data_IF_104837535308
#
_entry.id   IF_104837535308
#
_cell.length_a   1.000
_cell.length_b   1.000
_cell.length_c   1.000
_cell.angle_alpha   90.00
_cell.angle_beta   90.00
_cell.angle_gamma   90.00
#
_symmetry.space_group_name_H-M   'P 1'
#
loop_
_entity.id
_entity.type
_entity.pdbx_description
1 polymer ?
#
# COMPACT_ATOMS: atom_id res chain seq x y z
N UNK A 1 -78.28 19.17 -25.32
CA UNK A 1 -76.94 18.59 -25.48
C UNK A 1 -76.53 19.89 -25.41
N UNK A 2 -75.29 18.51 -24.42
CA UNK A 2 -73.78 19.04 -23.90
C UNK A 2 -73.41 20.59 -23.30
N UNK A 3 -73.01 20.35 -21.69
CA UNK A 3 -72.29 21.57 -21.34
C UNK A 3 -70.84 21.33 -21.48
N UNK A 4 -69.81 22.20 -22.03
CA UNK A 4 -68.49 22.31 -22.25
C UNK A 4 -67.91 22.44 -20.87
N UNK A 5 -67.37 21.60 -20.54
CA UNK A 5 -66.65 21.75 -19.00
C UNK A 5 -65.02 22.14 -19.89
N UNK A 6 -64.68 22.60 -19.76
CA UNK A 6 -63.17 23.89 -19.85
C UNK A 6 -62.40 23.34 -18.48
N UNK A 7 -61.65 22.51 -18.87
CA UNK A 7 -60.19 21.55 -17.90
C UNK A 7 -59.31 22.45 -18.23
N UNK A 8 -59.12 22.91 -16.87
CA UNK A 8 -58.30 24.04 -16.96
C UNK A 8 -56.72 23.12 -15.81
N UNK A 9 -56.02 22.60 -17.37
CA UNK A 9 -54.80 22.06 -17.22
C UNK A 9 -53.70 23.23 -16.74
N UNK A 10 -53.62 22.84 -15.58
CA UNK A 10 -52.94 24.10 -14.51
C UNK A 10 -51.37 23.55 -15.57
N UNK A 11 -50.60 25.02 -15.65
CA UNK A 11 -49.27 24.26 -16.14
C UNK A 11 -48.02 23.83 -15.45
N UNK A 12 -48.23 24.12 -14.00
CA UNK A 12 -47.51 23.16 -12.73
C UNK A 12 -47.48 22.20 -12.70
N UNK A 13 -48.40 21.28 -13.57
CA UNK A 13 -48.99 19.22 -12.96
C UNK A 13 -47.93 19.19 -14.55
N UNK A 14 -47.66 19.96 -15.68
CA UNK A 14 -46.70 19.75 -16.78
C UNK A 14 -45.52 19.81 -16.22
N UNK A 15 -44.90 20.99 -15.66
CA UNK A 15 -43.54 20.82 -15.06
C UNK A 15 -43.02 19.71 -14.03
N UNK A 16 -43.72 20.13 -13.37
CA UNK A 16 -43.35 18.17 -12.07
C UNK A 16 -43.30 17.33 -12.50
N UNK A 17 -44.08 17.02 -13.47
CA UNK A 17 -43.72 15.82 -14.36
C UNK A 17 -42.75 15.34 -15.19
N UNK A 18 -42.34 16.89 -16.02
CA UNK A 18 -41.00 16.46 -16.76
C UNK A 18 -40.06 16.13 -15.72
N UNK A 19 -39.79 17.15 -14.66
CA UNK A 19 -38.95 17.04 -13.52
C UNK A 19 -38.38 15.68 -13.43
N UNK A 20 -39.40 15.13 -12.51
CA UNK A 20 -39.48 13.66 -12.24
C UNK A 20 -38.97 12.80 -13.83
N UNK A 21 -39.27 13.08 -14.44
CA UNK A 21 -39.11 12.17 -15.67
C UNK A 21 -37.70 11.76 -16.29
N UNK A 22 -36.73 13.39 -15.80
CA UNK A 22 -35.48 13.32 -16.04
C UNK A 22 -34.82 12.73 -14.81
N UNK A 23 -35.41 12.68 -13.25
CA UNK A 23 -34.71 12.57 -11.97
C UNK A 23 -34.43 10.60 -12.92
N UNK A 24 -35.43 10.52 -13.27
CA UNK A 24 -35.85 8.65 -13.33
C UNK A 24 -34.68 8.44 -14.18
N UNK A 25 -34.90 9.41 -15.48
CA UNK A 25 -33.39 9.19 -16.32
C UNK A 25 -31.85 9.32 -15.93
N UNK A 26 -31.84 10.03 -14.89
CA UNK A 26 -30.56 10.44 -14.02
C UNK A 26 -30.38 8.93 -13.27
N UNK A 27 -30.93 8.64 -12.76
CA UNK A 27 -31.24 7.36 -11.46
C UNK A 27 -31.01 6.02 -12.46
N UNK A 28 -31.61 5.89 -13.68
CA UNK A 28 -31.31 4.82 -14.49
C UNK A 28 -29.93 4.90 -15.28
N UNK A 29 -28.78 5.97 -15.23
CA UNK A 29 -28.05 5.92 -15.89
C UNK A 29 -26.70 5.81 -14.64
N UNK A 30 -27.40 5.09 -13.42
CA UNK A 30 -26.69 4.19 -12.74
C UNK A 30 -25.15 3.67 -13.53
N UNK A 31 -24.50 4.38 -14.05
CA UNK A 31 -23.07 4.07 -14.24
C UNK A 31 -22.32 3.48 -13.29
N UNK A 32 -22.21 2.01 -13.41
CA UNK A 32 -21.50 1.36 -11.80
C UNK A 32 -20.04 2.02 -12.01
N UNK A 33 -20.15 2.75 -10.64
CA UNK A 33 -18.82 3.75 -10.81
C UNK A 33 -17.53 1.70 -10.52
N UNK A 34 -17.12 1.50 -11.58
CA UNK A 34 -16.10 0.68 -11.70
C UNK A 34 -15.28 1.16 -10.37
N UNK A 35 -14.68 1.08 -9.09
CA UNK A 35 -13.71 1.75 -8.09
C UNK A 35 -12.19 1.57 -9.13
N UNK A 36 -11.93 2.71 -8.98
CA UNK A 36 -10.78 3.23 -9.41
C UNK A 36 -9.81 2.85 -8.71
N UNK A 37 -9.51 1.03 -8.58
CA UNK A 37 -8.60 0.47 -7.80
C UNK A 37 -6.82 0.96 -9.05
N UNK A 38 -6.55 2.18 -7.73
CA UNK A 38 -5.33 2.68 -7.92
C UNK A 38 -4.21 1.42 -7.36
N UNK A 39 -3.79 0.49 -8.52
CA UNK A 39 -3.21 -0.73 -8.26
C UNK A 39 -1.88 -0.18 -7.57
N UNK A 40 -1.27 -0.66 -6.82
CA UNK A 40 -0.21 -0.36 -5.89
C UNK A 40 1.00 -0.80 -6.93
N UNK A 41 2.07 0.12 -7.42
CA UNK A 41 3.37 0.11 -8.06
C UNK A 41 3.84 1.33 -7.87
N UNK A 42 5.61 0.98 -7.92
CA UNK A 42 6.55 1.64 -8.25
C UNK A 42 7.41 1.46 -10.11
N UNK A 43 7.87 2.57 -10.12
CA UNK A 43 8.80 2.09 -11.63
C UNK A 43 10.41 1.94 -11.08
N UNK A 44 10.94 0.85 -12.09
CA UNK A 44 11.74 0.41 -11.95
C UNK A 44 13.20 1.83 -11.42
N UNK A 45 13.08 2.47 -12.24
CA UNK A 45 13.87 4.35 -12.58
C UNK A 45 13.63 4.60 -10.45
N UNK A 46 12.43 4.15 -9.96
CA UNK A 46 12.70 4.56 -8.58
C UNK A 46 13.71 3.40 -7.49
N UNK A 47 14.43 2.94 -8.32
CA UNK A 47 15.00 1.67 -7.52
C UNK A 47 16.86 2.09 -7.96
N UNK A 48 16.64 2.83 -9.08
CA UNK A 48 17.79 3.24 -9.72
C UNK A 48 18.78 4.75 -9.24
N UNK A 49 18.66 5.05 -7.55
CA UNK A 49 19.02 6.13 -7.12
C UNK A 49 20.60 5.79 -6.83
N UNK A 50 21.73 6.85 -7.22
CA UNK A 50 22.65 6.12 -7.43
C UNK A 50 23.01 5.91 -5.87
N UNK A 51 24.28 5.11 -5.41
CA UNK A 51 24.74 4.27 -3.70
C UNK A 51 23.57 4.27 -3.09
N UNK A 52 22.34 4.01 -3.28
CA UNK A 52 21.30 3.89 -2.32
C UNK A 52 21.44 2.86 -1.77
N UNK A 53 21.23 1.50 -3.21
CA UNK A 53 21.53 0.10 -2.97
C UNK A 53 22.56 -0.48 -1.69
N UNK A 54 23.25 0.11 -2.21
CA UNK A 54 24.79 0.19 -1.47
C UNK A 54 24.61 0.37 0.13
N UNK A 55 23.87 1.35 0.28
CA UNK A 55 23.95 2.25 1.68
C UNK A 55 22.59 1.47 2.16
N UNK A 56 21.67 1.01 1.49
CA UNK A 56 20.75 -0.22 2.38
C UNK A 56 21.06 -1.13 2.58
N UNK A 57 21.83 -1.69 1.85
CA UNK A 57 22.70 -2.98 2.34
C UNK A 57 23.53 -2.72 3.46
N UNK A 58 24.50 -1.96 3.19
CA UNK A 58 25.78 -1.61 4.69
C UNK A 58 24.69 -1.03 6.17
N UNK A 59 23.39 -0.37 5.85
CA UNK A 59 23.15 -0.02 6.81
C UNK A 59 21.77 -1.65 7.76
N UNK A 60 21.70 -2.46 6.68
CA UNK A 60 21.22 -3.98 7.05
C UNK A 60 22.36 -4.47 7.73
N UNK A 61 23.33 -4.41 6.90
CA UNK A 61 24.42 -5.56 7.69
C UNK A 61 24.71 -5.10 8.89
N UNK A 62 24.73 -3.50 9.31
CA UNK A 62 25.46 -3.03 10.63
C UNK A 62 24.46 -3.42 11.81
N UNK A 63 22.91 -2.90 10.89
CA UNK A 63 21.85 -3.20 12.26
C UNK A 63 22.27 -4.61 12.55
N UNK A 64 22.12 -5.75 11.23
CA UNK A 64 22.49 -7.35 11.60
C UNK A 64 23.05 -8.01 12.70
N UNK A 65 24.65 -6.45 12.44
CA UNK A 65 25.47 -7.60 13.59
C UNK A 65 25.29 -7.09 14.83
N UNK A 66 24.55 -5.91 15.21
CA UNK A 66 23.43 -6.10 16.09
C UNK A 66 22.44 -6.62 17.13
N UNK A 67 22.11 -7.51 15.83
CA UNK A 67 20.84 -8.11 16.22
C UNK A 67 21.38 -9.83 16.53
N UNK A 68 21.03 -10.09 18.18
CA UNK A 68 21.04 -10.98 18.30
C UNK A 68 20.11 -12.05 18.13
N UNK A 69 18.85 -11.82 17.62
CA UNK A 69 17.84 -13.14 17.09
C UNK A 69 17.74 -13.67 15.83
N UNK A 70 18.05 -14.83 15.74
CA UNK A 70 18.37 -15.83 14.83
C UNK A 70 17.79 -16.97 14.14
N UNK A 71 16.74 -16.82 15.51
CA UNK A 71 15.49 -17.78 14.93
C UNK A 71 14.01 -17.26 13.97
N UNK A 72 14.25 -15.78 14.33
CA UNK A 72 12.79 -14.94 13.85
C UNK A 72 13.35 -14.54 12.50
N UNK A 73 12.92 -14.09 11.61
CA UNK A 73 12.76 -13.27 10.27
C UNK A 73 11.22 -13.08 9.75
N UNK A 74 11.59 -11.32 10.08
CA UNK A 74 10.49 -10.58 9.86
C UNK A 74 9.74 -10.78 7.84
N UNK A 75 11.02 -10.02 6.98
CA UNK A 75 10.74 -10.10 5.67
C UNK A 75 11.23 -11.59 4.92
N UNK A 76 9.92 -12.54 5.17
CA UNK A 76 10.14 -13.50 4.45
C UNK A 76 8.39 -14.42 4.12
N UNK A 77 9.33 -15.84 3.53
CA UNK A 77 7.47 -16.34 3.13
C UNK A 77 6.53 -16.31 4.24
N UNK A 78 6.07 -16.54 5.02
CA UNK A 78 5.49 -16.08 6.42
C UNK A 78 4.11 -14.81 5.66
N UNK A 79 5.40 -13.32 5.76
CA UNK A 79 4.58 -12.44 5.36
C UNK A 79 3.60 -12.53 3.74
N UNK A 80 3.57 -13.23 3.27
CA UNK A 80 2.99 -13.51 2.04
C UNK A 80 2.14 -14.81 1.60
N UNK A 81 1.99 -15.22 2.88
CA UNK A 81 1.21 -15.95 3.05
C UNK A 81 -0.20 -15.71 2.99
N UNK A 82 -1.08 -16.71 1.66
CA UNK A 82 -2.34 -16.78 0.95
C UNK A 82 -2.77 -15.36 0.32
N UNK A 83 -1.09 -14.45 0.05
CA UNK A 83 -1.21 -13.34 -1.24
C UNK A 83 -0.47 -14.08 -2.20
N UNK A 84 -1.13 -14.17 -3.39
CA UNK A 84 -0.98 -15.03 -4.48
C UNK A 84 -0.41 -13.73 -5.67
N UNK A 85 -1.75 -12.60 -5.25
CA UNK A 85 -1.84 -11.70 -6.51
C UNK A 85 -0.07 -10.78 -6.35
N UNK A 86 0.65 -10.23 -7.33
CA UNK A 86 1.46 -9.47 -7.18
C UNK A 86 1.16 -8.02 -6.47
N UNK A 87 -0.14 -7.56 -7.56
CA UNK A 87 -0.36 -6.38 -6.90
C UNK A 87 -0.82 -6.08 -5.65
N UNK A 88 -1.56 -7.09 -4.66
CA UNK A 88 -1.78 -7.10 -3.69
C UNK A 88 -0.24 -7.59 -2.65
N UNK A 89 0.37 -8.33 -3.09
CA UNK A 89 1.84 -8.40 -2.40
C UNK A 89 2.67 -6.56 -2.49
N UNK A 90 2.38 -5.66 -3.14
CA UNK A 90 2.96 -4.18 -3.30
C UNK A 90 1.97 -3.42 -2.45
N UNK A 91 0.49 -3.90 -1.97
CA UNK A 91 0.16 -3.36 -1.28
C UNK A 91 0.51 -4.05 0.35
N UNK A 92 0.65 -4.87 0.50
CA UNK A 92 1.13 -5.78 1.57
C UNK A 92 2.32 -5.13 1.80
N UNK A 93 3.58 -4.67 0.95
CA UNK A 93 4.63 -3.87 1.17
C UNK A 93 4.81 -2.40 1.38
N UNK A 94 3.95 -1.93 0.76
CA UNK A 94 3.19 -0.66 0.74
C UNK A 94 2.98 -0.31 2.72
N UNK A 95 2.13 -1.21 3.06
CA UNK A 95 1.58 -1.36 4.96
C UNK A 95 3.14 -1.49 5.84
N UNK A 96 3.80 -2.80 4.97
CA UNK A 96 4.92 -3.00 6.03
C UNK A 96 6.48 -1.43 5.73
N UNK A 97 6.51 -1.22 5.04
CA UNK A 97 7.15 0.07 4.41
C UNK A 97 6.81 1.57 5.34
N UNK A 98 5.46 1.82 5.43
CA UNK A 98 5.07 2.59 6.16
C UNK A 98 5.09 2.23 7.91
N UNK A 99 4.52 1.47 8.32
CA UNK A 99 5.27 0.69 9.41
C UNK A 99 6.83 0.94 9.50
N UNK A 100 7.59 0.31 9.45
CA UNK A 100 8.64 0.81 9.01
C UNK A 100 9.71 1.54 8.99
N UNK A 101 8.88 2.41 8.57
CA UNK A 101 9.34 4.24 8.28
C UNK A 101 8.93 4.79 10.01
N UNK A 102 7.71 4.47 10.42
CA UNK A 102 6.65 5.47 11.66
C UNK A 102 7.43 4.58 12.79
N UNK A 103 7.67 3.60 12.43
CA UNK A 103 7.36 2.94 14.24
C UNK A 103 8.99 2.10 14.28
N UNK A 104 9.90 2.96 13.46
CA UNK A 104 11.27 1.73 13.28
C UNK A 104 12.09 3.01 12.81
N UNK A 105 12.23 3.48 12.07
CA UNK A 105 13.46 4.04 11.33
C UNK A 105 13.42 5.66 11.73
N UNK A 106 12.71 6.23 11.86
CA UNK A 106 12.25 7.47 12.71
C UNK A 106 12.50 7.59 13.91
N UNK A 107 11.93 6.99 14.33
CA UNK A 107 12.89 6.41 16.27
C UNK A 107 13.58 6.29 16.02
N UNK A 108 14.30 5.54 15.47
CA UNK A 108 15.92 5.47 15.70
C UNK A 108 16.93 6.04 14.70
N UNK A 109 16.45 7.01 14.07
CA UNK A 109 17.25 8.17 13.15
C UNK A 109 18.55 8.40 13.87
N UNK A 110 18.95 8.50 14.99
CA UNK A 110 20.47 8.85 15.08
C UNK A 110 21.35 7.75 15.44
N UNK A 111 21.03 6.47 15.17
CA UNK A 111 21.59 5.10 15.57
C UNK A 111 22.11 5.01 13.44
N UNK A 112 23.22 4.03 13.47
CA UNK A 112 23.66 3.30 12.05
C UNK A 112 24.18 4.57 11.12
N UNK A 113 24.52 5.98 11.77
CA UNK A 113 24.97 6.75 10.67
C UNK A 113 26.46 6.70 10.31
N UNK A 114 26.70 6.92 8.76
CA UNK A 114 25.81 7.99 8.20
C UNK A 114 24.65 7.07 7.33
N UNK A 115 24.59 5.72 7.11
CA UNK A 115 23.92 5.27 6.52
C UNK A 115 22.47 5.58 6.51
N UNK A 116 21.52 5.55 8.13
CA UNK A 116 20.24 5.91 8.50
C UNK A 116 19.92 7.02 7.69
N UNK A 117 20.52 7.87 7.71
CA UNK A 117 20.37 9.65 7.36
C UNK A 117 20.24 9.28 5.55
N UNK A 118 20.78 8.77 4.84
CA UNK A 118 20.56 8.89 3.10
C UNK A 118 19.08 7.76 3.25
N UNK A 119 19.23 6.37 4.21
CA UNK A 119 18.45 5.70 3.65
C UNK A 119 16.78 5.73 3.82
N UNK A 120 16.51 6.81 5.25
CA UNK A 120 14.96 7.13 5.66
C UNK A 120 14.46 7.84 4.38
N UNK A 121 14.65 9.01 4.10
CA UNK A 121 14.06 10.07 3.11
C UNK A 121 14.03 8.97 1.71
N UNK A 122 14.65 7.96 1.39
CA UNK A 122 15.02 7.37 0.17
C UNK A 122 13.31 7.13 0.45
N UNK A 123 13.38 5.83 1.67
CA UNK A 123 12.19 4.81 1.93
C UNK A 123 10.93 5.99 2.11
N UNK A 124 11.13 7.03 2.23
CA UNK A 124 9.77 8.13 2.55
C UNK A 124 9.14 8.30 1.08
N UNK A 125 10.30 8.39 0.44
CA UNK A 125 10.39 9.11 -1.04
C UNK A 125 9.30 7.72 -1.84
N UNK A 126 9.79 6.51 -1.46
CA UNK A 126 9.01 5.24 -1.93
C UNK A 126 7.21 5.15 -1.12
N UNK A 127 7.81 5.34 -0.17
CA UNK A 127 6.16 5.16 0.92
C UNK A 127 5.07 6.63 0.13
N UNK A 128 5.53 7.60 -0.10
CA UNK A 128 4.76 8.84 -0.65
C UNK A 128 4.54 8.44 -1.82
N UNK A 129 5.16 7.78 -2.79
CA UNK A 129 4.38 7.19 -4.36
C UNK A 129 3.38 6.20 -4.12
N UNK A 130 3.73 5.37 -3.04
CA UNK A 130 2.22 4.28 -2.81
C UNK A 130 1.09 4.82 -2.24
N UNK A 131 1.37 6.31 -1.72
CA UNK A 131 0.52 6.57 -0.44
C UNK A 131 -0.74 6.95 -1.32
N UNK A 132 -0.93 6.85 -2.86
CA UNK A 132 -2.20 6.79 -3.12
C UNK A 132 -3.07 5.55 -3.48
N UNK A 133 -2.51 4.45 -3.61
CA UNK A 133 -2.77 3.01 -3.81
C UNK A 133 -3.61 2.60 -2.66
N UNK A 134 -5.09 2.02 -2.77
CA UNK A 134 -5.87 1.36 -2.10
C UNK A 134 -5.82 -0.46 -2.20
N UNK A 135 -6.00 -1.64 -1.33
CA UNK A 135 -6.71 -2.50 -1.68
C UNK A 135 -8.25 -3.00 -0.84
N UNK A 136 -8.88 -2.91 -1.75
CA UNK A 136 -10.30 -3.60 -0.93
C UNK A 136 -10.07 -4.82 -0.60
N UNK A 137 -10.92 -5.58 0.55
CA UNK A 137 -10.95 -6.92 0.85
C UNK A 137 -9.38 -7.57 1.40
N UNK A 138 -8.84 -6.76 2.19
CA UNK A 138 -7.11 -6.92 2.62
C UNK A 138 -7.18 -7.50 3.94
N UNK A 139 -8.50 -8.28 4.12
CA UNK A 139 -8.24 -8.79 5.97
C UNK A 139 -7.04 -9.73 6.15
N UNK A 140 -6.70 -10.33 4.91
CA UNK A 140 -5.80 -10.92 5.23
C UNK A 140 -4.26 -10.70 4.57
N UNK A 141 -4.36 -9.53 3.98
CA UNK A 141 -3.20 -8.90 4.15
C UNK A 141 -2.83 -7.94 5.67
N UNK A 142 -3.47 -7.43 5.99
CA UNK A 142 -4.00 -7.20 7.49
C UNK A 142 -3.51 -7.44 8.59
N UNK A 143 -3.94 -8.89 8.64
CA UNK A 143 -3.34 -10.19 9.82
C UNK A 143 -2.35 -10.29 9.15
N UNK A 144 -1.42 -10.62 8.27
CA UNK A 144 -0.14 -10.69 7.99
C UNK A 144 1.00 -9.65 8.44
N UNK A 145 0.41 -8.50 8.23
CA UNK A 145 1.36 -7.02 8.36
C UNK A 145 0.84 -6.99 10.14
N UNK A 146 -0.38 -7.00 10.77
CA UNK A 146 -0.11 -7.39 12.21
C UNK A 146 0.61 -8.39 12.88
N UNK A 147 0.74 -9.51 12.30
CA UNK A 147 1.55 -10.28 12.93
C UNK A 147 3.03 -9.78 13.15
N UNK A 148 3.44 -9.34 11.50
CA UNK A 148 4.98 -8.75 12.07
C UNK A 148 4.88 -7.66 12.81
N UNK A 149 3.98 -6.82 12.94
CA UNK A 149 4.00 -5.81 14.20
C UNK A 149 4.07 -6.16 15.17
N UNK A 150 3.23 -7.43 15.38
CA UNK A 150 2.97 -7.95 17.10
C UNK A 150 4.20 -8.52 17.00
N UNK A 151 4.88 -8.98 16.36
CA UNK A 151 6.38 -9.58 16.75
C UNK A 151 7.16 -8.81 16.84
N UNK A 152 7.57 -7.68 16.16
CA UNK A 152 8.35 -7.02 16.61
C UNK A 152 8.45 -5.72 17.82
N UNK A 153 6.78 -6.00 18.05
CA UNK A 153 6.05 -5.30 19.54
C UNK A 153 6.69 -6.29 20.54
N UNK A 154 6.89 -7.46 20.69
CA UNK A 154 7.15 -8.30 21.62
C UNK A 154 8.83 -8.91 21.90
N UNK A 155 9.67 -8.35 20.92
CA UNK A 155 10.84 -8.11 20.82
C UNK A 155 11.56 -6.93 20.98
N UNK A 156 11.00 -5.75 21.55
CA UNK A 156 10.87 -4.42 21.84
C UNK A 156 12.00 -4.06 21.25
N UNK A 157 13.06 -3.52 21.69
CA UNK A 157 14.21 -2.72 20.83
C UNK A 157 14.89 -3.55 20.17
N UNK A 158 15.07 -5.03 20.72
CA UNK A 158 15.82 -5.86 19.45
C UNK A 158 15.00 -5.99 18.16
N UNK A 159 13.69 -5.89 18.01
CA UNK A 159 13.05 -5.64 17.16
C UNK A 159 12.71 -4.87 16.31
N UNK A 160 13.30 -3.82 16.42
CA UNK A 160 13.10 -2.55 16.09
C UNK A 160 14.70 -2.40 15.53
N UNK A 161 15.77 -3.21 16.10
CA UNK A 161 17.43 -3.57 15.07
C UNK A 161 17.27 -4.27 14.34
N UNK A 162 16.51 -5.53 14.37
CA UNK A 162 15.89 -6.86 13.53
C UNK A 162 15.65 -5.97 12.27
N UNK A 163 14.36 -5.15 12.52
CA UNK A 163 13.73 -4.42 11.45
C UNK A 163 14.72 -4.50 10.04
N UNK A 164 15.66 -2.98 11.32
CA UNK A 164 16.68 -1.89 10.10
C UNK A 164 17.90 -3.67 9.49
N UNK A 165 18.01 -4.78 10.45
CA UNK A 165 18.71 -5.65 9.92
C UNK A 165 17.97 -6.26 8.51
N UNK A 166 16.79 -6.46 8.17
CA UNK A 166 16.51 -6.89 7.08
C UNK A 166 15.91 -5.40 6.22
N UNK A 167 16.06 -4.69 6.43
CA UNK A 167 16.45 -3.39 4.80
C UNK A 167 16.33 -3.65 3.57
N UNK A 168 17.66 -4.61 3.74
CA UNK A 168 17.81 -5.26 2.04
C UNK A 168 16.96 -6.03 1.60
N UNK A 169 16.01 -7.18 2.39
CA UNK A 169 14.96 -7.52 2.25
C UNK A 169 13.49 -7.22 2.02
N UNK A 170 13.46 -6.10 2.93
CA UNK A 170 12.46 -5.57 2.17
C UNK A 170 12.90 -4.57 0.81
N UNK A 171 13.97 -3.67 0.69
CA UNK A 171 14.12 -3.10 -0.50
C UNK A 171 13.66 -4.40 -1.60
N UNK A 172 14.33 -5.36 -1.68
CA UNK A 172 14.58 -6.24 -3.00
C UNK A 172 13.01 -6.72 -2.99
N UNK A 173 11.83 -6.81 -2.03
CA UNK A 173 10.61 -7.56 -2.13
C UNK A 173 9.89 -6.43 -2.74
N UNK A 174 10.17 -4.56 -2.48
CA UNK A 174 9.63 -3.67 -2.78
C UNK A 174 10.07 -3.55 -4.20
N UNK A 175 11.21 -3.92 -5.05
CA UNK A 175 11.35 -3.99 -5.86
C UNK A 175 10.78 -4.49 -7.21
N UNK A 176 10.75 -5.82 -6.76
CA UNK A 176 10.18 -7.19 -7.21
C UNK A 176 8.82 -7.04 -7.29
N UNK A 177 7.91 -6.83 -6.39
CA UNK A 177 6.48 -7.06 -6.06
C UNK A 177 5.64 -5.62 -6.48
N UNK A 178 6.72 -4.50 -6.50
CA UNK A 178 6.17 -3.03 -7.07
C UNK A 178 6.50 -3.05 -8.34
N UNK A 179 7.65 -3.02 -8.37
CA UNK A 179 8.57 -2.71 -9.88
C UNK A 179 8.45 -3.29 -10.86
N UNK A 180 8.60 -5.04 -10.63
CA UNK A 180 9.17 -5.87 -11.96
C UNK A 180 7.74 -6.72 -12.18
N UNK A 181 6.44 -6.50 -12.18
CA UNK A 181 5.18 -6.53 -12.27
C UNK A 181 4.72 -7.40 -13.74
N UNK A 182 5.93 -6.97 -14.41
CA UNK A 182 5.81 -7.17 -16.42
C UNK A 182 6.57 -8.38 -16.31
N UNK A 183 7.65 -8.70 -15.47
CA UNK A 183 9.04 -9.41 -15.37
C UNK A 183 8.06 -11.48 -14.45
N UNK A 184 7.68 -12.29 -15.17
CA UNK A 184 7.30 -13.24 -14.62
C UNK A 184 8.10 -14.18 -14.21
N UNK A 185 8.78 -13.67 -12.93
CA UNK A 185 9.51 -14.39 -11.84
C UNK A 185 8.44 -15.25 -11.23
N UNK A 186 8.52 -16.55 -11.11
CA UNK A 186 8.38 -18.14 -10.22
C UNK A 186 9.30 -17.59 -9.04
N UNK A 187 8.71 -17.92 -7.93
CA UNK A 187 9.84 -18.08 -6.75
C UNK A 187 10.02 -19.47 -6.34
N UNK A 188 11.36 -19.89 -6.80
CA UNK A 188 11.69 -20.98 -6.62
C UNK A 188 12.49 -20.57 -4.59
N UNK A 189 11.94 -20.91 -3.92
CA UNK A 189 12.49 -21.12 -2.33
C UNK A 189 13.27 -22.33 -1.84
#
# INVERSE_FOLDING_TARGET
MAALQKSVSSPLVAMLAAGCLLILVLCAQRGAAVPITSHCRLNESDFQEPYIINYTFTLAQEASLADNITDVRLIGRKLFQGINQVTRRCYLLKQVLNFTLEEVLLPQSDKFQPHMKEVVPFFAKLSKKLSQCHEYDNQHIQRNVQNLKNTVKKLGESGEIKVIGELNLLFIALRRECAQVEQGWKMDY
#
